data_IF_073928600840
#
_entry.id   IF_073928600840
#
_cell.length_a   1.000
_cell.length_b   1.000
_cell.length_c   1.000
_cell.angle_alpha   90.00
_cell.angle_beta   90.00
_cell.angle_gamma   90.00
#
_symmetry.space_group_name_H-M   'P 1'
#
loop_
_entity.id
_entity.type
_entity.pdbx_description
1 polymer ?
#
# COMPACT_ATOMS: atom_id res chain seq x y z
N UNK A 1 -5.73 34.71 -4.86
CA UNK A 1 -4.29 34.64 -4.33
C UNK A 1 -4.20 33.39 -4.15
N UNK A 2 -2.60 33.24 -4.40
CA UNK A 2 -1.64 31.47 -4.69
C UNK A 2 -2.11 30.36 -3.48
N UNK A 3 -2.53 29.45 -3.95
CA UNK A 3 -2.97 28.62 -2.72
C UNK A 3 -1.63 27.79 -2.89
N UNK A 4 -2.16 27.28 -1.73
CA UNK A 4 -0.64 25.57 -1.58
C UNK A 4 -1.87 24.68 -1.19
N UNK A 5 -1.50 23.50 -1.80
CA UNK A 5 -2.09 22.26 -2.55
C UNK A 5 -1.42 21.08 -2.16
N UNK A 6 -1.86 20.41 -0.98
CA UNK A 6 -1.06 19.01 -1.03
C UNK A 6 -1.94 17.88 -1.31
N UNK A 7 -1.63 17.09 -2.96
CA UNK A 7 -2.20 16.31 -3.55
C UNK A 7 -1.29 15.06 -3.40
N UNK A 8 -2.66 13.98 -3.20
CA UNK A 8 -2.16 12.54 -3.44
C UNK A 8 -2.73 11.55 -4.14
N UNK A 9 -2.48 10.21 -4.99
CA UNK A 9 -3.09 9.36 -5.34
C UNK A 9 -2.96 8.49 -4.46
N UNK A 10 -4.11 7.11 -4.41
CA UNK A 10 -3.52 6.27 -3.57
C UNK A 10 -2.40 5.67 -3.94
N UNK A 11 -1.78 4.89 -2.49
CA UNK A 11 -0.64 4.56 -2.75
C UNK A 11 -0.54 3.01 -3.05
N UNK A 12 0.05 2.86 -4.53
CA UNK A 12 0.30 1.49 -4.57
C UNK A 12 0.88 0.25 -4.26
N UNK A 13 0.02 -0.59 -4.27
CA UNK A 13 0.62 -1.85 -3.32
C UNK A 13 1.74 -2.62 -4.01
N UNK A 14 2.80 -2.76 -2.76
CA UNK A 14 4.44 -3.61 -3.03
C UNK A 14 4.44 -4.63 -3.55
N UNK A 15 3.83 -5.31 -4.25
CA UNK A 15 3.14 -6.94 -4.69
C UNK A 15 3.51 -7.32 -5.98
N UNK A 16 3.31 -5.65 -6.84
CA UNK A 16 2.96 -6.03 -8.07
C UNK A 16 3.43 -5.04 -8.98
N UNK A 17 3.66 -5.25 -10.36
CA UNK A 17 4.22 -3.54 -11.26
C UNK A 17 2.40 -3.16 -11.77
N UNK A 18 2.92 -1.46 -12.03
CA UNK A 18 1.61 -1.11 -12.54
C UNK A 18 0.69 -1.43 -13.74
N UNK A 19 0.33 -1.77 -13.30
CA UNK A 19 -1.09 -1.82 -14.65
C UNK A 19 -1.59 -0.01 -15.25
N UNK A 20 -2.86 -0.32 -15.99
CA UNK A 20 -3.44 0.58 -16.48
C UNK A 20 -4.58 1.31 -15.13
N UNK A 21 -4.88 0.30 -14.88
CA UNK A 21 -5.87 0.99 -14.16
C UNK A 21 -4.91 2.21 -12.72
N UNK A 22 -3.97 1.82 -12.59
CA UNK A 22 -2.88 3.19 -11.47
C UNK A 22 -2.49 4.02 -12.33
N UNK A 23 -2.25 3.85 -13.45
CA UNK A 23 -1.91 5.15 -14.88
C UNK A 23 -2.90 5.98 -15.05
N UNK A 24 -4.53 5.17 -15.01
CA UNK A 24 -5.39 6.23 -15.17
C UNK A 24 -5.92 7.15 -14.21
N UNK A 25 -5.42 6.54 -12.68
CA UNK A 25 -5.38 7.63 -11.41
C UNK A 25 -4.54 8.22 -11.31
N UNK A 26 -3.10 8.21 -11.97
CA UNK A 26 -2.50 8.90 -11.72
C UNK A 26 -2.51 10.42 -12.79
N UNK A 27 -2.52 9.84 -14.16
CA UNK A 27 -3.07 10.97 -15.06
C UNK A 27 -4.04 11.72 -14.90
N UNK A 28 -5.04 11.39 -14.21
CA UNK A 28 -6.11 12.13 -13.99
C UNK A 28 -5.91 13.39 -12.90
N UNK A 29 -4.64 13.20 -12.00
CA UNK A 29 -4.59 13.77 -10.90
C UNK A 29 -3.12 14.70 -11.51
N UNK A 30 -2.79 14.06 -12.73
CA UNK A 30 -1.04 14.98 -12.61
C UNK A 30 -1.59 15.95 -13.43
N UNK A 31 -2.99 15.34 -14.44
CA UNK A 31 -3.70 16.75 -15.24
C UNK A 31 -4.21 18.07 -14.42
N UNK A 32 -4.24 17.55 -13.06
CA UNK A 32 -5.08 18.41 -12.14
C UNK A 32 -4.19 19.07 -11.77
N UNK A 33 -3.28 18.62 -11.49
CA UNK A 33 -1.62 19.48 -10.41
C UNK A 33 -1.28 20.46 -11.49
N UNK A 34 -1.38 19.98 -12.99
CA UNK A 34 -0.29 20.65 -14.11
C UNK A 34 -1.21 22.03 -14.10
N UNK A 35 -2.69 21.98 -14.31
CA UNK A 35 -3.36 23.07 -14.40
C UNK A 35 -3.36 23.94 -12.98
N UNK A 36 -3.34 23.97 -11.57
CA UNK A 36 -3.21 24.46 -11.02
C UNK A 36 -1.83 25.08 -10.50
N UNK A 37 -0.83 24.35 -11.55
CA UNK A 37 0.62 25.05 -11.58
C UNK A 37 0.22 26.15 -12.63
N UNK A 38 0.04 25.78 -13.37
CA UNK A 38 -0.13 26.91 -14.41
C UNK A 38 -1.14 28.22 -14.20
N UNK A 39 -1.97 27.72 -13.10
CA UNK A 39 -2.78 29.06 -12.28
C UNK A 39 -1.67 29.56 -11.24
N UNK A 40 -0.56 29.38 -10.94
CA UNK A 40 -0.19 29.94 -10.02
C UNK A 40 0.03 29.66 -8.63
N UNK A 41 -0.41 28.36 -8.80
CA UNK A 41 -0.84 27.73 -7.14
C UNK A 41 0.86 26.95 -6.95
N UNK A 42 1.34 26.52 -5.69
CA UNK A 42 2.18 25.98 -5.20
C UNK A 42 1.46 24.54 -5.04
N UNK A 43 2.03 23.65 -5.55
CA UNK A 43 1.64 22.59 -5.75
C UNK A 43 2.60 21.03 -4.81
N UNK A 44 2.42 20.35 -4.03
CA UNK A 44 2.97 19.49 -3.55
C UNK A 44 2.41 18.22 -4.01
N UNK A 45 3.00 17.51 -4.83
CA UNK A 45 2.24 16.54 -5.51
C UNK A 45 3.28 15.10 -4.72
N UNK A 46 2.30 14.36 -4.06
CA UNK A 46 3.33 13.57 -3.37
C UNK A 46 2.28 12.06 -3.64
N UNK A 47 3.31 10.49 -3.65
CA UNK A 47 3.29 9.55 -3.61
C UNK A 47 4.46 9.03 -3.10
N UNK A 48 3.89 7.61 -2.64
CA UNK A 48 4.51 6.47 -2.13
C UNK A 48 4.34 5.01 -2.84
N UNK A 49 5.19 3.82 -2.53
CA UNK A 49 4.67 2.48 -2.33
C UNK A 49 3.85 1.98 -1.12
N UNK A 50 3.48 1.38 -1.12
CA UNK A 50 2.48 0.66 0.40
C UNK A 50 2.99 -0.58 0.03
N UNK A 51 4.00 -0.71 1.21
CA UNK A 51 5.28 -1.84 1.69
C UNK A 51 4.48 -2.71 2.62
N UNK A 52 3.91 -2.31 3.04
CA UNK A 52 3.58 -3.39 4.49
C UNK A 52 2.27 -4.39 4.02
N UNK A 53 2.04 -5.71 4.86
CA UNK A 53 1.36 -6.01 4.82
C UNK A 53 2.04 -8.09 4.66
N UNK A 54 0.77 -8.81 5.28
CA UNK A 54 0.72 -10.51 4.52
C UNK A 54 0.80 -10.62 3.68
N UNK A 55 0.28 -9.94 1.98
CA UNK A 55 0.26 -10.75 1.19
C UNK A 55 2.04 -10.25 0.56
N UNK A 56 2.32 -9.11 0.46
CA UNK A 56 3.90 -8.81 0.65
C UNK A 56 4.89 -10.18 1.35
N UNK A 57 5.12 -10.44 2.22
CA UNK A 57 5.39 -11.31 3.10
C UNK A 57 5.59 -13.15 2.42
N UNK A 58 3.86 -12.87 2.16
CA UNK A 58 4.15 -14.53 1.37
C UNK A 58 4.89 -14.82 -0.04
N UNK A 59 4.85 -13.14 -0.64
CA UNK A 59 4.71 -13.34 -2.14
C UNK A 59 6.88 -13.57 -2.06
N UNK A 60 7.45 -12.07 -1.27
CA UNK A 60 8.53 -12.84 -1.05
C UNK A 60 9.01 -13.96 -0.40
N UNK A 61 7.97 -14.55 0.81
CA UNK A 61 8.78 -15.97 0.57
C UNK A 61 8.49 -17.33 -0.67
N UNK A 62 7.67 -16.99 -1.11
CA UNK A 62 7.25 -17.68 -2.45
C UNK A 62 8.44 -18.08 -3.48
N UNK A 63 9.22 -16.47 -3.53
CA UNK A 63 10.37 -16.38 -4.47
C UNK A 63 11.79 -16.08 -3.87
N UNK A 64 11.86 -16.72 -2.03
CA UNK A 64 12.79 -16.81 -1.42
C UNK A 64 13.35 -15.55 -1.21
N UNK A 65 13.09 -14.63 -1.28
CA UNK A 65 13.06 -13.35 -0.51
C UNK A 65 12.83 -12.68 0.34
N UNK A 66 13.72 -11.31 1.08
CA UNK A 66 13.15 -10.99 2.09
C UNK A 66 11.64 -9.99 1.91
N UNK A 67 11.04 -9.53 2.57
CA UNK A 67 10.03 -8.61 2.32
C UNK A 67 10.90 -7.52 1.72
N UNK A 68 11.66 -6.82 2.24
CA UNK A 68 12.50 -5.54 1.80
C UNK A 68 12.61 -5.43 0.44
N UNK A 69 13.32 -7.16 0.49
CA UNK A 69 14.44 -7.44 -1.12
C UNK A 69 13.08 -7.27 -1.96
N UNK A 70 12.29 -8.01 -1.99
CA UNK A 70 11.00 -7.91 -3.10
C UNK A 70 10.35 -6.63 -3.27
N UNK A 71 10.17 -5.77 -2.19
CA UNK A 71 9.49 -4.52 -2.35
C UNK A 71 10.35 -3.88 -2.82
N UNK A 72 11.86 -4.07 -2.53
CA UNK A 72 12.63 -3.31 -3.88
C UNK A 72 13.14 -3.38 -4.84
N UNK A 73 12.58 -4.61 -5.38
CA UNK A 73 13.06 -4.86 -6.56
C UNK A 73 11.26 -4.52 -7.42
N UNK A 74 10.31 -4.40 -6.54
CA UNK A 74 9.21 -4.12 -7.44
C UNK A 74 9.19 -2.57 -7.21
N UNK A 75 9.93 -1.90 -6.57
CA UNK A 75 9.91 -0.43 -6.78
C UNK A 75 11.30 0.33 -7.56
N UNK A 76 12.37 -0.72 -7.87
CA UNK A 76 13.06 -0.61 -9.29
C UNK A 76 12.49 -0.64 -10.22
N UNK A 77 11.27 -1.29 -10.78
CA UNK A 77 10.39 -1.28 -11.89
C UNK A 77 9.49 -0.25 -12.42
N UNK A 78 9.12 0.93 -11.08
CA UNK A 78 8.28 2.45 -10.74
C UNK A 78 8.98 2.90 -12.20
N UNK A 79 10.37 3.62 -12.14
CA UNK A 79 10.65 4.75 -12.86
C UNK A 79 10.25 4.74 -14.55
N UNK A 80 10.34 3.17 -15.30
CA UNK A 80 9.54 3.25 -16.61
C UNK A 80 8.45 3.83 -16.76
N UNK A 81 7.79 3.75 -15.84
CA UNK A 81 6.34 3.97 -16.05
C UNK A 81 5.72 5.39 -15.62
N UNK A 82 6.46 5.84 -14.33
CA UNK A 82 6.43 7.06 -13.92
C UNK A 82 7.08 8.21 -15.08
N UNK A 83 7.49 7.59 -15.27
CA UNK A 83 8.37 9.06 -16.40
C UNK A 83 7.92 8.60 -18.20
N UNK A 84 7.53 7.33 -18.29
CA UNK A 84 6.83 6.95 -19.55
C UNK A 84 5.64 8.29 -19.74
N UNK A 85 4.64 8.20 -18.50
CA UNK A 85 3.50 8.58 -18.91
C UNK A 85 4.15 10.32 -17.83
N UNK A 86 5.22 10.17 -18.22
CA UNK A 86 5.36 12.28 -18.07
C UNK A 86 4.44 12.61 -16.67
N UNK A 87 4.57 11.39 -15.66
CA UNK A 87 3.67 11.92 -13.93
C UNK A 87 4.35 12.79 -12.70
N UNK A 88 3.91 13.88 -12.52
CA UNK A 88 5.12 14.79 -11.97
C UNK A 88 5.17 15.12 -10.72
N UNK A 89 4.91 13.41 -10.11
CA UNK A 89 5.32 13.56 -8.62
C UNK A 89 6.41 14.37 -8.22
N UNK A 90 6.06 15.64 -6.92
CA UNK A 90 7.13 16.33 -6.13
C UNK A 90 8.24 15.81 -5.27
N UNK A 91 7.79 14.43 -5.06
CA UNK A 91 8.19 13.41 -3.99
C UNK A 91 7.49 11.88 -4.11
N UNK A 92 8.04 10.80 -3.85
CA UNK A 92 7.80 9.62 -4.32
C UNK A 92 8.52 8.75 -3.40
N UNK A 93 7.80 7.95 -1.91
CA UNK A 93 8.74 7.80 -0.79
C UNK A 93 8.39 6.27 -0.47
N UNK A 94 8.25 5.35 0.60
CA UNK A 94 7.50 4.25 0.80
C UNK A 94 6.95 4.73 2.39
N UNK A 95 6.53 3.44 2.74
CA UNK A 95 5.39 3.07 4.10
C UNK A 95 6.59 2.54 5.03
N UNK A 96 7.12 1.73 4.16
CA UNK A 96 8.75 1.51 5.32
C UNK A 96 9.53 2.44 5.08
N UNK A 97 9.10 3.52 5.35
CA UNK A 97 9.83 4.64 5.82
C UNK A 97 10.50 4.97 7.42
N UNK A 98 12.02 5.32 7.88
CA UNK A 98 11.86 6.42 8.99
C UNK A 98 10.53 7.34 9.48
N UNK A 99 10.25 7.74 8.72
CA UNK A 99 9.16 9.26 8.56
C UNK A 99 7.90 8.40 9.34
N UNK A 100 7.51 7.59 8.33
CA UNK A 100 6.03 6.85 8.21
C UNK A 100 5.79 5.66 9.81
N UNK A 101 6.94 5.19 10.37
CA UNK A 101 6.95 4.23 11.23
C UNK A 101 7.22 5.75 12.23
N UNK A 102 7.87 6.83 12.33
CA UNK A 102 7.49 7.60 13.17
C UNK A 102 5.88 8.51 13.91
N UNK A 103 5.55 8.85 12.57
CA UNK A 103 4.22 8.99 12.44
C UNK A 103 3.55 8.42 12.85
N UNK A 104 3.25 6.92 12.21
CA UNK A 104 2.11 5.68 12.77
C UNK A 104 1.93 5.42 14.42
N UNK A 105 3.34 5.49 14.32
CA UNK A 105 3.56 5.39 16.32
C UNK A 105 2.86 6.60 16.82
N UNK A 106 3.30 7.50 16.52
CA UNK A 106 3.32 8.86 17.52
C UNK A 106 1.23 8.98 17.32
N UNK A 107 0.70 8.72 15.94
CA UNK A 107 -0.86 8.72 15.96
C UNK A 107 -1.85 7.19 16.94
N UNK A 108 -1.15 6.17 16.99
CA UNK A 108 -1.37 5.26 17.85
C UNK A 108 -1.16 5.71 19.32
N UNK A 109 -0.38 6.44 19.72
CA UNK A 109 0.15 6.78 20.99
C UNK A 109 -0.54 7.97 21.50
N UNK A 110 -1.06 9.26 20.60
CA UNK A 110 -2.04 10.11 20.88
C UNK A 110 -3.36 9.35 20.50
N UNK A 111 -3.97 8.13 19.63
CA UNK A 111 -5.50 7.58 19.88
C UNK A 111 -5.19 6.85 21.30
N UNK A 112 -4.37 6.31 21.49
CA UNK A 112 -4.76 5.47 22.95
C UNK A 112 -4.43 6.60 24.06
N UNK A 113 -3.70 7.41 24.26
CA UNK A 113 -4.09 8.77 25.50
C UNK A 113 -5.11 9.15 25.26
N UNK A 114 -5.79 9.52 24.33
CA UNK A 114 -7.11 9.53 24.35
C UNK A 114 -8.35 8.61 24.53
N UNK A 115 -8.14 7.39 25.33
CA UNK A 115 -8.62 6.24 25.23
C UNK A 115 -9.92 6.19 24.24
N UNK A 116 -9.15 6.01 23.16
CA UNK A 116 -9.94 5.44 21.84
C UNK A 116 -9.32 4.59 21.16
N UNK A 117 -8.35 3.83 22.19
CA UNK A 117 -7.97 2.12 21.78
C UNK A 117 -8.54 1.59 22.72
N UNK A 118 -9.61 0.24 22.35
CA UNK A 118 -9.98 -0.65 22.83
C UNK A 118 -9.47 -1.87 23.07
N UNK A 119 -8.76 -2.91 23.66
CA UNK A 119 -8.51 -3.63 23.71
C UNK A 119 -9.41 -5.11 23.95
N UNK A 120 -9.64 -5.77 22.85
CA UNK A 120 -10.56 -7.05 23.22
C UNK A 120 -10.44 -8.41 22.88
N UNK A 121 -10.17 -9.65 23.22
CA UNK A 121 -9.79 -10.60 22.88
C UNK A 121 -10.59 -11.00 21.45
N UNK A 122 -9.80 -11.95 20.26
CA UNK A 122 -10.87 -11.94 19.12
C UNK A 122 -10.09 -13.41 18.52
N UNK A 123 -11.56 -14.28 18.55
CA UNK A 123 -10.97 -15.44 17.74
C UNK A 123 -10.43 -15.71 16.03
N UNK A 124 -9.79 -16.61 16.18
CA UNK A 124 -8.69 -16.27 14.60
C UNK A 124 -7.78 -17.30 14.34
N UNK A 125 -8.09 -18.04 13.20
CA UNK A 125 -8.02 -19.29 12.79
C UNK A 125 -6.02 -19.04 12.80
N UNK A 126 -5.56 -20.27 13.06
CA UNK A 126 -4.01 -20.46 13.39
C UNK A 126 -3.05 -21.53 13.33
N UNK A 127 -2.40 -21.19 12.10
CA UNK A 127 -1.40 -22.28 11.48
C UNK A 127 -0.53 -22.70 12.75
N UNK A 128 -0.56 -24.14 13.16
CA UNK A 128 0.27 -24.59 14.47
C UNK A 128 1.96 -24.90 14.09
N UNK A 129 1.58 -25.23 13.22
CA UNK A 129 2.97 -25.89 12.02
C UNK A 129 3.98 -24.61 11.98
N UNK A 130 3.27 -23.84 11.44
CA UNK A 130 4.00 -22.66 11.19
C UNK A 130 4.51 -21.33 12.11
N UNK A 131 3.16 -21.52 12.95
CA UNK A 131 3.47 -20.96 14.34
C UNK A 131 2.80 -19.44 13.88
N UNK A 132 2.03 -19.43 12.97
CA UNK A 132 1.03 -18.08 12.83
C UNK A 132 -0.31 -17.97 12.37
N UNK A 133 -0.84 -16.58 12.80
CA UNK A 133 -2.53 -16.52 12.48
C UNK A 133 -2.83 -16.08 11.06
N UNK A 134 -3.48 -16.80 10.49
CA UNK A 134 -4.16 -17.26 9.26
C UNK A 134 -5.26 -16.17 8.98
N UNK A 135 -4.77 -14.97 8.15
CA UNK A 135 -5.60 -13.89 7.25
C UNK A 135 -6.52 -15.11 6.51
N UNK A 136 -7.95 -14.90 6.34
CA UNK A 136 -8.87 -15.58 5.83
C UNK A 136 -8.39 -16.26 4.44
N UNK A 137 -7.58 -15.05 3.13
CA UNK A 137 -7.19 -15.50 1.90
C UNK A 137 -6.29 -16.82 2.39
N UNK A 138 -5.71 -17.01 3.55
CA UNK A 138 -4.80 -17.92 3.97
C UNK A 138 -5.74 -19.63 3.94
N UNK A 139 -6.68 -19.59 4.83
CA UNK A 139 -7.51 -20.44 4.66
C UNK A 139 -8.03 -20.92 3.41
N UNK A 140 -7.71 -22.30 2.92
CA UNK A 140 -8.26 -22.70 2.12
C UNK A 140 -9.17 -24.37 2.40
N UNK A 141 -10.42 -24.05 1.49
CA UNK A 141 -11.27 -25.39 1.57
C UNK A 141 -12.12 -25.59 0.73
N UNK A 142 -13.35 -26.27 0.57
CA UNK A 142 -14.02 -26.95 0.12
C UNK A 142 -15.38 -25.73 0.19
N UNK A 143 -15.80 -25.38 -0.99
CA UNK A 143 -16.79 -24.62 -1.30
C UNK A 143 -18.49 -25.15 -0.45
N UNK A 144 -18.83 -24.33 1.01
CA UNK A 144 -19.50 -24.76 1.40
C UNK A 144 -20.81 -24.96 1.05
N UNK A 145 -21.64 -24.43 -0.24
CA UNK A 145 -22.17 -23.73 -1.02
C UNK A 145 -22.60 -25.42 -2.53
N UNK A 146 -21.56 -25.34 -2.94
CA UNK A 146 -21.38 -25.62 -4.40
C UNK A 146 -20.60 -27.19 -4.08
N UNK A 147 -19.78 -27.34 -2.98
CA UNK A 147 -18.84 -28.30 -3.41
C UNK A 147 -17.57 -28.13 -4.10
N UNK A 148 -17.11 -27.19 -4.48
CA UNK A 148 -15.91 -27.05 -5.22
C UNK A 148 -14.88 -26.75 -4.51
N UNK A 149 -13.84 -27.79 -4.55
CA UNK A 149 -12.43 -27.90 -3.98
C UNK A 149 -11.68 -25.86 -4.39
N UNK A 150 -10.74 -26.36 -3.44
CA UNK A 150 -9.68 -25.37 -3.28
C UNK A 150 -9.87 -23.84 -3.19
N UNK A 151 -11.11 -23.74 -2.55
CA UNK A 151 -11.61 -22.18 -2.76
C UNK A 151 -10.62 -21.50 -1.48
N UNK A 152 -10.39 -20.19 -1.16
CA UNK A 152 -8.97 -19.42 -0.42
C UNK A 152 -9.92 -18.78 0.21
N UNK A 153 -10.19 -18.00 1.34
CA UNK A 153 -11.12 -17.47 1.77
C UNK A 153 -12.35 -17.31 2.08
N UNK A 154 -12.96 -16.12 2.11
CA UNK A 154 -14.70 -15.89 2.17
C UNK A 154 -15.90 -16.62 1.14
#
# INVERSE_FOLDING_TARGET
MPRQLFVTTALPYANGHFHIGHIMEYIQADIWVRFQRMQGHQVHFVGADDAHGAPIMIAAQKVGKTPQQFVADIAAGRKPYLDGFHISFDHWSSTDSPENHELAQSIYRALKAEGLITVRPVEQMFDPEKGMFLADRFVKGECPKCGAQDQYGD
#
